data_IF_066517208122
#
_entry.id   IF_066517208122
#
_cell.length_a   1.000
_cell.length_b   1.000
_cell.length_c   1.000
_cell.angle_alpha   90.00
_cell.angle_beta   90.00
_cell.angle_gamma   90.00
#
_symmetry.space_group_name_H-M   'P 1'
#
loop_
_entity.id
_entity.type
_entity.pdbx_description
1 polymer ?
#
# COMPACT_ATOMS: atom_id res chain seq x y z
N UNK A 1 -9.82 -4.50 8.68
CA UNK A 1 -9.59 -4.85 7.44
C UNK A 1 -8.19 -3.74 7.25
N UNK A 2 -7.03 -4.71 6.61
CA UNK A 2 -5.53 -4.25 6.41
C UNK A 2 -5.69 -4.00 5.05
N UNK A 3 -5.37 -2.49 4.15
CA UNK A 3 -5.50 -2.36 2.70
C UNK A 3 -3.89 -2.19 2.66
N UNK A 4 -3.17 -2.57 1.88
CA UNK A 4 -1.10 -2.17 0.79
C UNK A 4 -2.25 -1.76 -0.76
N UNK A 5 -1.46 -0.69 -0.20
CA UNK A 5 -1.49 0.27 -1.36
C UNK A 5 -0.23 0.54 -2.42
N UNK A 6 -0.58 -0.04 -3.50
CA UNK A 6 1.04 0.05 -4.36
C UNK A 6 0.61 1.01 -5.19
N UNK A 7 2.16 1.88 -5.12
CA UNK A 7 1.85 2.90 -5.61
C UNK A 7 1.47 4.32 -4.85
N UNK A 8 1.77 4.20 -3.79
CA UNK A 8 0.42 5.40 -3.14
C UNK A 8 0.25 6.91 -3.10
N UNK A 9 1.71 7.22 -4.21
CA UNK A 9 1.44 8.20 -4.63
C UNK A 9 1.66 9.30 -3.23
N UNK A 10 1.37 10.67 -3.59
CA UNK A 10 0.80 11.48 -2.67
C UNK A 10 0.36 11.70 -1.25
N UNK A 11 -0.35 10.49 -1.28
CA UNK A 11 -1.69 10.70 -0.21
C UNK A 11 -2.89 10.73 -0.48
N UNK A 12 -3.32 11.40 -1.92
CA UNK A 12 -4.69 11.74 -1.93
C UNK A 12 -5.72 10.67 -1.36
N UNK A 13 -5.38 9.22 -1.42
CA UNK A 13 -6.47 8.48 -1.00
C UNK A 13 -7.02 8.30 0.60
N UNK A 14 -6.13 9.35 1.65
CA UNK A 14 -6.07 8.93 3.05
C UNK A 14 -7.41 9.49 3.45
N UNK A 15 -8.13 10.03 3.01
CA UNK A 15 -9.64 10.50 3.27
C UNK A 15 -10.55 9.35 2.88
N UNK A 16 -10.35 8.91 2.02
CA UNK A 16 -11.59 7.35 1.61
C UNK A 16 -11.36 6.58 1.89
N UNK A 17 -9.47 6.28 3.01
CA UNK A 17 -9.97 5.11 3.99
C UNK A 17 -10.24 5.22 5.25
N UNK A 18 -10.31 6.55 5.79
CA UNK A 18 -11.07 7.00 6.87
C UNK A 18 -12.44 6.74 6.84
N UNK A 19 -13.02 7.28 6.15
CA UNK A 19 -14.62 6.32 5.69
C UNK A 19 -14.84 5.12 5.57
N UNK A 20 -13.53 4.33 5.15
CA UNK A 20 -14.26 2.71 5.09
C UNK A 20 -13.84 2.27 6.07
N UNK A 21 -12.97 2.49 7.29
CA UNK A 21 -13.23 2.03 8.14
C UNK A 21 -12.20 0.57 8.76
N UNK A 22 -11.02 1.21 7.85
CA UNK A 22 -10.28 0.22 7.91
C UNK A 22 -9.31 0.21 9.32
N UNK A 23 -8.47 -0.80 9.71
CA UNK A 23 -7.79 -1.15 10.43
C UNK A 23 -6.03 -0.73 10.87
N UNK A 24 -5.70 -0.70 9.48
CA UNK A 24 -4.35 -0.22 9.07
C UNK A 24 -4.15 -0.42 7.37
N UNK A 25 -3.32 0.72 7.44
CA UNK A 25 -2.50 1.32 5.63
C UNK A 25 -1.59 0.74 5.76
N UNK A 26 -1.43 -0.08 4.47
CA UNK A 26 0.37 -0.02 3.96
C UNK A 26 0.19 1.01 2.83
N UNK A 27 1.22 1.91 2.85
CA UNK A 27 1.29 2.66 1.53
C UNK A 27 3.01 1.91 1.22
N UNK A 28 3.19 1.74 -0.08
CA UNK A 28 4.32 1.25 -0.70
C UNK A 28 4.44 2.40 -2.24
N UNK A 29 5.62 2.86 -2.63
CA UNK A 29 6.02 3.51 -3.18
C UNK A 29 6.96 3.71 -3.90
N UNK A 30 7.64 3.85 -5.03
CA UNK A 30 8.90 3.66 -5.71
C UNK A 30 9.67 5.14 -5.50
N UNK A 31 8.95 6.10 -4.96
CA UNK A 31 9.26 7.58 -4.68
C UNK A 31 9.88 7.65 -3.34
N UNK A 32 11.47 8.47 -3.47
CA UNK A 32 11.87 8.66 -2.37
C UNK A 32 11.23 9.93 -1.29
N UNK A 33 10.29 10.50 -1.63
CA UNK A 33 9.15 10.99 -1.45
C UNK A 33 8.22 10.37 -0.08
N UNK A 34 8.64 8.94 0.11
CA UNK A 34 7.47 8.00 0.81
C UNK A 34 7.27 8.56 2.32
N UNK A 35 8.78 9.06 2.51
CA UNK A 35 8.69 9.78 3.93
C UNK A 35 7.81 11.69 4.38
N UNK A 36 7.64 11.74 3.28
CA UNK A 36 7.35 13.26 2.99
C UNK A 36 5.76 12.88 2.98
N UNK A 37 5.06 11.66 2.26
CA UNK A 37 3.51 11.27 2.41
C UNK A 37 3.72 10.74 4.02
N UNK A 38 4.20 10.27 4.62
CA UNK A 38 4.39 9.85 5.61
C UNK A 38 4.25 10.61 6.76
N UNK A 39 4.71 11.93 6.58
CA UNK A 39 4.75 12.80 7.53
C UNK A 39 3.32 13.67 7.07
N UNK A 40 2.84 13.59 6.07
CA UNK A 40 1.72 13.88 5.60
C UNK A 40 0.38 13.14 6.33
N UNK A 41 0.52 12.23 6.11
CA UNK A 41 -0.45 11.08 6.69
C UNK A 41 0.03 11.29 7.98
N UNK A 42 0.51 10.86 9.38
CA UNK A 42 0.45 10.76 10.19
C UNK A 42 0.36 12.11 10.90
N UNK A 43 0.55 13.30 10.11
CA UNK A 43 -0.12 14.78 11.14
C UNK A 43 -1.55 14.82 10.74
N UNK A 44 -2.53 13.84 10.18
CA UNK A 44 -3.74 13.68 9.73
C UNK A 44 -4.76 13.21 10.76
N UNK A 45 -3.43 12.35 12.33
CA UNK A 45 -3.68 11.57 12.93
C UNK A 45 -5.26 11.23 12.81
N UNK A 46 -5.22 9.69 11.97
CA UNK A 46 -6.09 8.88 11.52
C UNK A 46 -6.24 7.86 12.63
N UNK A 47 -7.47 7.43 12.73
CA UNK A 47 -8.22 6.33 13.95
C UNK A 47 -7.55 5.08 13.59
N UNK A 48 -6.69 4.64 12.45
CA UNK A 48 -6.23 3.25 11.78
C UNK A 48 -4.30 3.42 11.78
N UNK A 49 -3.85 2.76 12.23
CA UNK A 49 -2.25 2.56 12.31
C UNK A 49 -1.63 2.40 10.86
N UNK A 50 -0.74 2.98 10.38
CA UNK A 50 -0.04 3.41 9.00
C UNK A 50 1.33 2.72 8.99
N UNK A 51 1.43 2.10 7.65
CA UNK A 51 3.30 2.40 7.52
C UNK A 51 3.46 1.96 6.01
N UNK A 52 4.43 2.78 6.25
CA UNK A 52 5.18 3.23 4.39
C UNK A 52 6.38 2.36 4.27
N UNK A 53 6.55 1.84 2.98
CA UNK A 53 7.91 1.62 2.40
C UNK A 53 8.28 2.03 1.33
N UNK A 54 9.91 2.29 0.98
CA UNK A 54 9.97 2.21 -0.26
C UNK A 54 10.53 1.22 -0.97
N UNK A 55 9.69 0.62 -2.16
CA UNK A 55 10.16 -0.20 -2.64
C UNK A 55 9.26 -0.22 -4.47
N UNK A 56 10.10 -0.46 -5.47
CA UNK A 56 9.27 -0.84 -7.01
C UNK A 56 8.15 -1.83 -7.12
N UNK A 57 7.03 -1.98 -6.65
CA UNK A 57 6.56 -3.62 -7.15
C UNK A 57 6.59 -4.25 -7.92
N UNK A 58 7.00 -3.53 -9.24
CA UNK A 58 7.91 -4.01 -10.52
C UNK A 58 8.95 -4.99 -10.40
N UNK A 59 9.82 -4.42 -10.26
CA UNK A 59 11.19 -4.63 -9.86
C UNK A 59 12.06 -5.61 -8.60
N UNK A 60 10.96 -5.22 -7.22
CA UNK A 60 11.91 -5.70 -6.01
C UNK A 60 10.76 -6.84 -5.44
N UNK A 61 11.59 -7.50 -4.94
CA UNK A 61 10.93 -8.61 -4.20
C UNK A 61 9.50 -8.36 -3.19
N UNK A 62 8.59 -7.84 -3.48
CA UNK A 62 7.44 -7.57 -3.06
C UNK A 62 7.04 -8.86 -1.56
N UNK A 63 7.02 -10.00 -1.75
CA UNK A 63 6.68 -11.18 -1.15
C UNK A 63 8.10 -10.61 -0.07
N UNK A 64 8.47 -10.93 -0.10
CA UNK A 64 10.04 -11.22 0.39
C UNK A 64 10.09 -9.80 1.68
N UNK A 65 9.77 -8.77 0.92
CA UNK A 65 9.53 -7.47 1.62
C UNK A 65 8.30 -7.43 2.82
N UNK A 66 7.06 -7.72 2.03
CA UNK A 66 6.13 -8.18 3.15
C UNK A 66 6.41 -8.86 4.13
N UNK A 67 6.86 -10.12 3.79
CA UNK A 67 7.13 -11.41 4.60
C UNK A 67 8.67 -10.93 5.82
N UNK A 68 8.99 -10.15 5.41
CA UNK A 68 10.11 -9.35 6.28
C UNK A 68 9.66 -8.47 7.45
N UNK A 69 8.18 -7.86 6.97
CA UNK A 69 7.58 -6.67 7.60
C UNK A 69 6.69 -7.33 8.64
N UNK A 70 6.22 -8.92 8.52
CA UNK A 70 4.92 -9.36 9.12
C UNK A 70 3.63 -8.94 8.25
N UNK A 71 3.75 -8.28 7.70
CA UNK A 71 2.66 -7.99 6.67
C UNK A 71 1.56 -8.97 5.66
N UNK A 72 0.30 -8.61 6.75
CA UNK A 72 -0.64 -9.50 5.98
C UNK A 72 -1.39 -8.82 5.41
N UNK A 73 -2.11 -8.33 4.53
CA UNK A 73 -2.48 -7.30 3.54
C UNK A 73 -4.00 -8.45 3.21
N UNK A 74 -5.85 -8.02 3.59
CA UNK A 74 -6.38 -8.16 3.29
C UNK A 74 -7.02 -7.96 1.76
N UNK A 75 -6.75 -6.35 1.59
CA UNK A 75 -6.96 -5.91 0.16
C UNK A 75 -5.46 -5.30 -0.55
N UNK A 76 -5.46 -5.46 -1.48
CA UNK A 76 -4.00 -5.13 -2.21
C UNK A 76 -4.60 -3.74 -3.54
N UNK A 77 -4.40 -2.82 -3.34
CA UNK A 77 -4.67 -1.53 -3.97
C UNK A 77 -3.27 -1.27 -5.08
N UNK A 78 -3.47 -0.72 -6.29
CA UNK A 78 -2.67 -0.60 -7.18
C UNK A 78 -3.29 1.08 -7.89
N UNK A 79 -2.98 1.71 -7.22
CA UNK A 79 -4.08 3.20 -7.46
C UNK A 79 -3.50 4.32 -8.84
N UNK A 80 -2.29 4.33 -8.65
CA UNK A 80 -1.57 5.23 -9.74
C UNK A 80 -1.63 4.57 -11.27
N UNK A 81 -2.52 4.65 -11.29
CA UNK A 81 -3.34 3.97 -13.26
C UNK A 81 -3.57 3.07 -13.55
N UNK A 82 -3.31 1.84 -12.69
CA UNK A 82 -3.73 0.06 -13.20
C UNK A 82 -5.06 0.00 -12.80
N UNK A 83 -5.84 0.52 -12.87
CA UNK A 83 -7.33 -0.24 -12.06
C UNK A 83 -7.55 -1.23 -12.78
N UNK A 84 -7.47 -2.22 -11.21
CA UNK A 84 -8.41 -3.10 -11.17
C UNK A 84 -7.24 -4.60 -10.87
N UNK A 85 -7.21 -5.59 -10.39
CA UNK A 85 -6.75 -7.15 -9.95
C UNK A 85 -5.67 -6.67 -8.31
N UNK A 86 -5.74 -6.92 -7.40
CA UNK A 86 -5.97 -8.43 -7.11
C UNK A 86 -7.18 -8.45 -5.76
N UNK A 87 -8.48 -9.09 -5.60
CA UNK A 87 -8.73 -9.72 -4.26
C UNK A 87 -8.04 -11.55 -4.55
N UNK A 88 -8.00 -11.68 -3.71
CA UNK A 88 -7.73 -13.10 -3.19
C UNK A 88 -6.44 -13.74 -4.11
N UNK A 89 -5.53 -13.86 -3.04
CA UNK A 89 -4.32 -15.19 -2.52
C UNK A 89 -3.39 -14.46 -3.46
N UNK A 90 -1.88 -14.92 -2.32
CA UNK A 90 -1.06 -15.12 -2.80
C UNK A 90 -0.84 -16.44 -3.71
N UNK A 91 -0.68 -16.00 -4.99
CA UNK A 91 -0.69 -17.68 -6.24
C UNK A 91 0.44 -16.73 -7.34
N UNK A 92 1.58 -17.94 -7.44
CA UNK A 92 2.50 -17.10 -8.19
C UNK A 92 1.96 -16.75 -9.88
N UNK A 93 1.07 -16.17 -10.10
CA UNK A 93 1.35 -16.11 -11.59
C UNK A 93 1.11 -14.45 -11.77
N UNK A 94 1.69 -13.27 -11.13
CA UNK A 94 1.69 -12.17 -12.22
C UNK A 94 3.10 -12.18 -13.31
N UNK A 95 2.83 -13.64 -14.26
CA UNK A 95 3.31 -13.11 -15.70
C UNK A 95 2.16 -12.34 -16.77
N UNK A 96 3.26 -11.57 -17.10
CA UNK A 96 2.91 -10.68 -18.21
C UNK A 96 1.22 -9.89 -18.85
N UNK A 97 1.39 -8.78 -18.82
CA UNK A 97 0.96 -8.52 -20.27
C UNK A 97 2.04 -7.02 -20.39
#
# INVERSE_FOLDING_TARGET
>A
MKVCDLYCGSGADAEKWDGAQISHYVGIDVSSRINEVREAWESQRKSFTSEFFEADPCTDNLEALLQEKDIQADLVCCLQHLQVFCVLGFDSSCEQI
#
